data_IF_153491749015
#
_entry.id   IF_153491749015
#
_cell.length_a   1.000
_cell.length_b   1.000
_cell.length_c   1.000
_cell.angle_alpha   90.00
_cell.angle_beta   90.00
_cell.angle_gamma   90.00
#
_symmetry.space_group_name_H-M   'P 1'
#
loop_
_entity.id
_entity.type
_entity.pdbx_description
1 polymer ?
#
# COMPACT_ATOMS: atom_id res chain seq x y z
N UNK A 1 9.66 -23.20 6.54
CA UNK A 1 10.62 -22.91 5.57
C UNK A 1 9.83 -21.66 5.03
N UNK A 2 10.69 -20.67 5.34
CA UNK A 2 10.22 -19.31 4.99
C UNK A 2 10.87 -19.07 3.82
N UNK A 3 10.03 -19.46 2.14
CA UNK A 3 11.04 -19.12 0.93
C UNK A 3 10.82 -17.40 1.08
N UNK A 4 12.26 -16.76 0.82
CA UNK A 4 12.32 -15.79 0.83
C UNK A 4 11.76 -14.80 -0.53
N UNK A 5 10.38 -15.05 -0.77
CA UNK A 5 10.21 -14.43 -1.77
C UNK A 5 10.46 -13.01 -2.31
N UNK A 6 11.59 -12.53 -2.68
CA UNK A 6 11.99 -11.63 -3.07
C UNK A 6 10.87 -10.98 -4.58
N UNK A 7 9.85 -10.31 -4.32
CA UNK A 7 8.79 -9.38 -5.17
C UNK A 7 9.80 -8.84 -5.86
N UNK A 8 9.12 -8.58 -7.11
CA UNK A 8 9.76 -7.90 -8.09
C UNK A 8 8.40 -6.75 -8.24
N UNK A 9 8.29 -5.44 -8.11
CA UNK A 9 7.73 -4.63 -9.12
C UNK A 9 8.40 -3.71 -10.47
N UNK A 10 7.29 -3.66 -11.01
CA UNK A 10 7.63 -3.16 -12.97
C UNK A 10 6.51 -1.94 -12.52
N UNK A 11 6.83 -0.99 -13.68
CA UNK A 11 6.44 0.13 -14.14
C UNK A 11 4.45 -0.17 -13.51
N UNK A 12 4.21 -0.70 -14.35
CA UNK A 12 2.30 -0.67 -14.05
C UNK A 12 1.55 0.52 -14.73
N UNK A 13 0.62 0.95 -14.50
CA UNK A 13 0.14 1.86 -15.16
C UNK A 13 -0.61 2.64 -13.92
N UNK A 14 -1.06 3.78 -14.54
CA UNK A 14 -1.47 5.10 -13.78
C UNK A 14 -4.03 5.34 -14.09
N UNK A 15 -3.66 4.96 -15.22
CA UNK A 15 -5.39 5.10 -15.60
C UNK A 15 -6.38 4.57 -14.26
N UNK A 16 -6.10 3.45 -13.79
CA UNK A 16 -7.13 2.36 -13.22
C UNK A 16 -6.15 2.61 -11.75
N UNK A 17 -7.19 3.54 -10.59
CA UNK A 17 -6.90 3.45 -9.08
C UNK A 17 -7.10 1.83 -8.74
N UNK A 18 -6.33 2.68 -7.26
CA UNK A 18 -6.36 0.79 -6.40
C UNK A 18 -5.43 0.15 -7.02
N UNK A 19 -5.85 -1.24 -6.33
CA UNK A 19 -5.04 -2.35 -6.83
C UNK A 19 -5.93 -3.49 -7.30
N UNK A 20 -5.53 -3.49 -8.77
CA UNK A 20 -6.55 -4.24 -9.98
C UNK A 20 -5.65 -5.54 -10.39
N UNK A 21 -6.04 -6.82 -10.17
CA UNK A 21 -5.84 -8.18 -10.60
C UNK A 21 -6.18 -7.94 -12.03
N UNK A 22 -5.17 -8.24 -12.76
CA UNK A 22 -5.44 -8.50 -14.23
C UNK A 22 -5.25 -10.34 -14.52
N UNK A 23 -4.87 -11.18 -13.98
CA UNK A 23 -4.68 -12.53 -14.04
C UNK A 23 -3.39 -13.30 -13.91
N UNK A 24 -2.24 -12.22 -14.05
CA UNK A 24 -0.79 -12.70 -13.96
C UNK A 24 -0.12 -11.91 -12.84
N UNK A 25 -0.83 -10.44 -12.47
CA UNK A 25 -0.39 -10.18 -11.59
C UNK A 25 -1.82 -8.71 -10.78
N UNK A 26 -1.19 -7.74 -10.13
CA UNK A 26 -1.56 -6.56 -9.12
C UNK A 26 -0.75 -5.66 -9.72
N UNK A 27 -1.61 -4.65 -10.31
CA UNK A 27 -1.31 -3.29 -10.64
C UNK A 27 -2.12 -2.81 -9.62
N UNK A 28 -1.04 -1.41 -8.84
CA UNK A 28 -1.00 -0.51 -7.55
C UNK A 28 -0.93 0.91 -8.54
N UNK A 29 -2.40 1.72 -8.16
CA UNK A 29 -1.86 3.09 -8.47
C UNK A 29 -2.63 3.97 -7.49
N UNK A 30 -2.35 4.78 -7.44
CA UNK A 30 -2.13 5.77 -6.12
C UNK A 30 -2.18 7.27 -6.12
N UNK A 31 -3.32 7.71 -6.35
CA UNK A 31 -3.18 9.71 -6.20
C UNK A 31 -2.26 9.97 -4.60
N UNK A 32 -1.15 11.09 -5.05
CA UNK A 32 -0.54 11.97 -3.85
C UNK A 32 0.62 12.78 -4.76
N UNK A 33 -0.17 13.97 -5.27
CA UNK A 33 0.78 15.05 -5.60
C UNK A 33 2.03 15.43 -5.32
N UNK A 34 1.86 15.55 -3.57
CA UNK A 34 2.70 16.55 -2.88
C UNK A 34 3.80 15.26 -2.24
N UNK A 35 3.30 13.79 -2.30
CA UNK A 35 3.90 12.51 -1.67
C UNK A 35 5.79 12.73 -2.88
N UNK A 36 7.15 12.53 -1.97
CA UNK A 36 8.31 12.73 -2.46
C UNK A 36 8.68 11.23 -2.83
N UNK A 37 8.01 10.31 -1.78
CA UNK A 37 7.84 8.52 -2.54
C UNK A 37 6.74 7.95 -1.80
N UNK A 38 6.39 7.30 -2.30
CA UNK A 38 4.89 5.76 -2.08
C UNK A 38 5.76 4.35 -1.93
N UNK A 39 5.83 3.53 -0.83
CA UNK A 39 6.10 2.07 -0.76
C UNK A 39 5.23 1.55 -0.38
N UNK A 40 5.01 0.31 -1.24
CA UNK A 40 3.65 -0.42 -0.90
C UNK A 40 4.78 -1.68 -0.12
N UNK A 41 3.55 -1.87 1.08
CA UNK A 41 3.59 -2.66 1.86
C UNK A 41 2.97 -4.08 1.89
N UNK A 42 4.14 -5.05 1.96
CA UNK A 42 3.05 -6.33 1.64
C UNK A 42 3.00 -6.94 2.89
N UNK A 43 2.04 -7.87 3.41
CA UNK A 43 2.15 -8.73 4.53
C UNK A 43 1.80 -10.17 4.18
N UNK A 44 2.12 -10.94 5.15
CA UNK A 44 1.57 -12.63 5.68
C UNK A 44 -0.17 -12.52 5.19
N UNK A 45 -0.67 -13.49 5.20
CA UNK A 45 -2.24 -13.84 5.68
C UNK A 45 -2.59 -13.42 7.10
N UNK A 46 -1.97 -13.22 7.73
CA UNK A 46 -2.46 -13.36 9.21
C UNK A 46 -2.20 -11.51 9.25
N UNK A 47 -1.31 -10.75 8.73
CA UNK A 47 -0.79 -9.40 8.72
C UNK A 47 -0.52 -9.28 10.10
N UNK A 48 0.71 -10.25 10.31
CA UNK A 48 1.11 -9.84 11.72
C UNK A 48 2.35 -8.97 11.09
N UNK A 49 3.10 -9.83 9.88
CA UNK A 49 4.51 -9.60 9.61
C UNK A 49 4.16 -8.83 8.29
N UNK A 50 5.30 -7.94 8.16
CA UNK A 50 5.42 -7.11 6.49
C UNK A 50 6.67 -8.32 5.97
N UNK A 51 6.46 -8.81 4.58
CA UNK A 51 6.91 -9.72 4.15
C UNK A 51 8.13 -9.14 2.39
N UNK A 52 7.18 -7.64 2.45
CA UNK A 52 7.90 -6.96 1.56
C UNK A 52 7.39 -5.91 1.59
N UNK A 53 8.17 -4.83 0.91
CA UNK A 53 8.17 -3.19 0.86
C UNK A 53 8.93 -3.06 -0.79
N UNK A 54 8.15 -2.11 -1.50
CA UNK A 54 8.76 -2.18 -2.69
C UNK A 54 8.47 -0.68 -2.89
N UNK A 55 8.97 0.26 -3.76
CA UNK A 55 9.33 1.04 -3.80
C UNK A 55 8.46 1.25 -5.39
N UNK A 56 6.86 2.20 -5.69
CA UNK A 56 6.41 2.64 -6.27
C UNK A 56 7.07 3.43 -7.98
N UNK A 57 7.61 2.43 -8.81
CA UNK A 57 8.80 3.26 -9.73
C UNK A 57 8.36 4.35 -10.07
N UNK A 58 6.83 4.46 -10.78
CA UNK A 58 6.71 5.60 -11.80
C UNK A 58 5.29 6.67 -11.04
N UNK A 59 5.68 8.04 -11.68
CA UNK A 59 4.99 8.84 -11.20
C UNK A 59 4.17 9.32 -12.38
N UNK A 60 3.13 9.21 -12.71
CA UNK A 60 2.52 10.33 -13.98
C UNK A 60 1.26 10.89 -13.93
N UNK A 61 1.06 12.24 -14.30
CA UNK A 61 -0.27 12.51 -13.76
C UNK A 61 -0.65 12.38 -12.12
N UNK A 62 0.21 13.21 -11.16
CA UNK A 62 0.19 12.79 -9.75
C UNK A 62 -0.44 11.64 -9.00
N UNK A 63 -0.18 10.54 -9.62
CA UNK A 63 -0.50 9.37 -9.39
C UNK A 63 0.89 8.31 -9.70
N UNK A 64 1.43 7.74 -8.44
CA UNK A 64 2.11 6.92 -8.08
C UNK A 64 1.45 5.59 -8.85
N UNK A 65 2.23 4.59 -9.23
CA UNK A 65 1.80 3.28 -9.91
C UNK A 65 2.92 2.25 -10.41
N UNK A 66 3.04 0.69 -9.67
CA UNK A 66 3.69 0.40 -9.75
C UNK A 66 2.80 -1.37 -10.13
N UNK A 67 3.23 -2.33 -10.96
CA UNK A 67 3.05 -3.64 -11.22
C UNK A 67 3.58 -4.73 -10.31
N UNK A 68 2.92 -5.15 -9.69
CA UNK A 68 3.58 -6.68 -8.91
C UNK A 68 3.26 -8.17 -9.43
N UNK A 69 3.97 -8.51 -10.26
CA UNK A 69 3.94 -9.70 -11.08
C UNK A 69 3.63 -11.40 -10.23
N UNK A 70 2.48 -11.83 -10.21
CA UNK A 70 2.25 -13.30 -9.60
C UNK A 70 1.49 -12.81 -8.44
N UNK A 71 1.12 -11.48 -7.70
CA UNK A 71 0.56 -11.28 -6.62
C UNK A 71 -0.90 -11.47 -6.91
N UNK A 72 -1.48 -12.63 -5.97
CA UNK A 72 -2.21 -12.56 -6.34
C UNK A 72 -3.97 -12.23 -5.21
N UNK A 73 -5.37 -12.55 -5.61
CA UNK A 73 -6.41 -11.87 -4.85
C UNK A 73 -6.14 -11.84 -3.66
N UNK A 74 -6.46 -11.28 -2.51
CA UNK A 74 -6.44 -11.62 -0.98
C UNK A 74 -5.20 -11.67 -0.40
N UNK A 75 -4.60 -11.20 -1.22
CA UNK A 75 -2.96 -10.32 -0.42
C UNK A 75 -3.71 -9.34 0.26
N UNK A 76 -2.70 -8.94 1.78
CA UNK A 76 -2.80 -7.98 2.26
C UNK A 76 -2.16 -7.00 2.25
N UNK A 77 -2.28 -5.74 1.82
CA UNK A 77 -1.16 -4.44 1.56
C UNK A 77 -1.71 -3.32 2.14
N UNK A 78 -1.05 -2.44 2.49
CA UNK A 78 -0.81 -0.71 2.99
C UNK A 78 0.24 0.05 2.30
N UNK A 79 0.16 1.27 2.17
CA UNK A 79 1.23 2.13 1.83
C UNK A 79 2.05 3.03 2.94
N UNK A 80 3.20 3.51 2.56
CA UNK A 80 4.19 4.39 3.03
C UNK A 80 4.40 5.76 2.45
N UNK A 81 3.57 6.77 2.88
CA UNK A 81 3.79 7.70 2.07
C UNK A 81 5.36 8.46 2.41
N UNK A 82 6.09 9.14 1.87
CA UNK A 82 7.35 10.02 2.21
C UNK A 82 6.78 11.16 1.45
N UNK A 83 7.12 12.96 2.29
CA UNK A 83 6.75 13.82 1.83
C UNK A 83 7.17 15.21 3.00
N UNK A 84 6.78 16.47 2.86
CA UNK A 84 7.32 16.94 3.89
C UNK A 84 6.52 16.88 5.21
N UNK A 85 6.92 17.13 6.50
CA UNK A 85 6.06 17.35 7.30
C UNK A 85 6.23 18.64 8.06
N UNK A 86 5.37 19.36 7.23
CA UNK A 86 4.94 20.61 7.63
C UNK A 86 3.26 21.35 8.12
N UNK A 87 2.98 20.54 9.39
CA UNK A 87 1.51 20.97 9.59
C UNK A 87 1.17 22.62 9.58
N UNK A 88 2.10 23.10 9.67
CA UNK A 88 1.62 24.96 9.23
C UNK A 88 1.18 24.86 8.14
N UNK A 89 1.39 24.48 7.30
CA UNK A 89 1.01 24.16 5.73
C UNK A 89 0.68 23.89 5.46
N UNK A 90 -0.29 22.82 6.14
CA UNK A 90 -1.39 21.13 5.74
C UNK A 90 -0.47 20.06 5.80
N UNK A 91 0.87 19.80 5.27
CA UNK A 91 1.45 18.64 4.89
C UNK A 91 1.68 18.24 6.53
N UNK A 92 1.10 16.99 6.23
CA UNK A 92 1.33 15.92 7.13
C UNK A 92 1.66 14.57 6.94
N UNK A 93 2.77 14.34 6.18
CA UNK A 93 3.29 13.19 5.49
C UNK A 93 4.25 12.70 6.70
N UNK A 94 3.98 11.26 6.90
CA UNK A 94 4.79 10.21 8.37
C UNK A 94 4.82 8.92 7.80
N UNK A 95 5.78 9.03 7.08
CA UNK A 95 6.19 7.37 6.61
C UNK A 95 6.22 6.14 7.69
N UNK A 96 6.18 6.44 9.24
CA UNK A 96 6.15 5.86 10.01
C UNK A 96 4.68 5.23 10.56
N UNK A 97 3.77 5.99 9.56
CA UNK A 97 2.58 5.30 9.71
C UNK A 97 1.81 4.38 8.53
N UNK A 98 1.57 3.22 8.66
CA UNK A 98 0.83 2.61 7.39
C UNK A 98 -0.81 3.23 6.48
N UNK A 99 -0.69 3.42 5.81
CA UNK A 99 -1.67 3.92 5.23
C UNK A 99 -2.21 2.91 4.58
N UNK A 100 -4.07 3.64 4.58
CA UNK A 100 -5.18 2.53 3.95
C UNK A 100 -5.07 3.34 2.34
N UNK A 101 -5.18 2.99 1.30
CA UNK A 101 -5.32 2.74 -0.18
C UNK A 101 -6.97 3.45 -0.13
N UNK A 102 -7.44 4.74 -0.72
CA UNK A 102 -8.21 5.29 -0.62
C UNK A 102 -9.88 4.78 -1.80
N UNK A 103 -8.86 3.74 -2.53
CA UNK A 103 -9.74 3.36 -3.66
C UNK A 103 -9.94 1.32 -3.17
N UNK A 104 -9.30 1.28 -2.28
CA UNK A 104 -9.35 -0.16 -1.24
C UNK A 104 -11.17 -0.54 -1.57
N UNK A 105 -11.36 -1.66 -1.75
CA UNK A 105 -11.94 -2.31 -2.70
C UNK A 105 -12.99 -2.93 -0.93
N UNK A 106 -11.73 -3.74 -0.33
CA UNK A 106 -11.79 -4.25 1.08
C UNK A 106 -11.47 -4.09 2.11
N UNK A 107 -11.60 -3.76 3.49
CA UNK A 107 -10.31 -3.92 4.56
C UNK A 107 -10.01 -5.02 5.29
N UNK A 108 -8.88 -5.60 5.22
CA UNK A 108 -8.55 -6.82 6.09
C UNK A 108 -7.97 -6.50 7.06
N UNK A 109 -8.37 -7.54 8.60
CA UNK A 109 -8.12 -7.13 10.19
C UNK A 109 -9.77 -7.06 10.90
N UNK A 110 -9.13 -7.11 12.44
CA UNK A 110 -10.08 -6.94 13.53
C UNK A 110 -10.66 -4.86 13.83
N UNK A 111 -11.16 -4.75 13.33
CA UNK A 111 -11.88 -3.28 14.13
C UNK A 111 -11.97 -3.86 15.53
N UNK A 112 -11.14 -3.42 16.28
CA UNK A 112 -11.12 -3.17 17.69
C UNK A 112 -11.85 -2.06 17.72
N UNK A 113 -13.11 -2.34 18.47
CA UNK A 113 -13.79 -1.29 18.82
C UNK A 113 -13.72 -1.13 20.49
N UNK A 114 -12.52 -0.26 20.77
CA UNK A 114 -12.40 -0.25 22.33
C UNK A 114 -11.26 0.31 22.48
N UNK A 115 -11.53 1.68 23.61
CA UNK A 115 -10.39 2.84 24.09
C UNK A 115 -8.87 2.01 24.49
N UNK A 116 -8.12 2.29 23.06
CA UNK A 116 -6.61 1.59 23.17
C UNK A 116 -5.60 2.90 22.50
N UNK A 117 -4.31 2.49 23.08
CA UNK A 117 -3.27 3.48 23.05
C UNK A 117 -3.14 3.36 21.38
N UNK A 118 -2.91 4.69 20.93
CA UNK A 118 -2.64 5.02 19.05
C UNK A 118 -1.54 4.48 18.58
N UNK A 119 -1.03 3.85 18.84
CA UNK A 119 0.69 3.64 18.32
C UNK A 119 0.72 2.01 17.62
N UNK A 120 -0.18 0.97 18.31
CA UNK A 120 -0.58 -0.25 17.11
C UNK A 120 -1.56 -1.03 16.53
N UNK A 121 -2.55 0.50 15.52
CA UNK A 121 -3.30 -0.53 15.35
C UNK A 121 -3.06 -0.51 13.62
N UNK A 122 -2.29 -1.69 13.18
CA UNK A 122 -2.04 -1.88 11.65
C UNK A 122 -3.61 -2.42 10.77
N UNK A 123 -4.11 -1.25 10.40
CA UNK A 123 -4.99 -1.37 9.50
C UNK A 123 -4.59 -1.68 8.05
N UNK A 124 -4.95 -3.56 7.60
CA UNK A 124 -4.66 -3.72 5.89
C UNK A 124 -5.49 -3.68 5.04
N UNK A 125 -5.36 -3.59 4.07
CA UNK A 125 -6.25 -4.09 2.55
C UNK A 125 -5.97 -5.21 2.34
N UNK A 126 -7.07 -5.50 1.76
CA UNK A 126 -7.01 -6.24 0.76
C UNK A 126 -7.09 -6.53 -0.95
N UNK A 127 -6.89 -7.49 -1.68
CA UNK A 127 -7.06 -6.79 -3.40
C UNK A 127 -7.92 -7.85 -3.37
N UNK A 128 -9.38 -7.52 -3.70
CA UNK A 128 -10.59 -8.05 -4.11
C UNK A 128 -10.76 -7.56 -5.84
N UNK A 129 -10.58 -8.81 -6.73
CA UNK A 129 -10.94 -9.17 -7.89
C UNK A 129 -12.74 -8.13 -8.19
#
# INVERSE_FOLDING_TARGET
>A
MTTNRAFEIRSGYSHTLGANYDGEGVNFAIFSAHAERVELCLYDPSGEHEIARLELPEYTDEIWHGYVPKLQPGALYGYRVYGPYDPENGHRFNPNKLLIDPYARELGGAIFSGTMRISRINYFMTIKI
#
